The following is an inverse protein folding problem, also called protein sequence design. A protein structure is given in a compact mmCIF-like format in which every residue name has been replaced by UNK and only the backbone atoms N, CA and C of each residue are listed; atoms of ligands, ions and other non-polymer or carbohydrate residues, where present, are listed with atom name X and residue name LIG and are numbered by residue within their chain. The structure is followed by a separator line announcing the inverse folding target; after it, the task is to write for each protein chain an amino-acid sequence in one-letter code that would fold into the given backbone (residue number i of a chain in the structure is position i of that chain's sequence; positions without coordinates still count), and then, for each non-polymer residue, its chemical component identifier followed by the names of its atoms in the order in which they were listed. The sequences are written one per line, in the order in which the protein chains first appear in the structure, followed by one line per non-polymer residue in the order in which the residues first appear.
data_IF_675528723782
#
_entry.id   IF_675528723782
#
_cell.length_a   1.000
_cell.length_b   1.000
_cell.length_c   1.000
_cell.angle_alpha   90.00
_cell.angle_beta   90.00
_cell.angle_gamma   90.00
#
_symmetry.space_group_name_H-M   'P 1'
#
loop_
_entity.id
_entity.type
_entity.pdbx_description
1 polymer ?
#
# COMPACT_ATOMS: atom_id res chain seq x y z
N UNK A 1 -11.13 0.09 0.90
CA UNK A 1 -11.21 1.13 1.33
C UNK A 1 -10.35 2.47 1.24
N UNK A 2 -10.32 3.03 0.66
CA UNK A 2 -9.33 4.03 0.40
C UNK A 2 -9.09 5.18 1.57
N UNK A 3 -7.72 5.10 1.73
CA UNK A 3 -7.37 5.81 2.88
C UNK A 3 -7.16 7.26 2.13
N UNK A 4 -7.08 8.84 3.27
CA UNK A 4 -6.42 9.73 2.90
C UNK A 4 -4.79 10.01 2.21
N UNK A 5 -4.46 10.51 1.43
CA UNK A 5 -3.26 11.03 1.17
C UNK A 5 -2.42 11.47 2.50
N UNK A 6 -1.22 11.67 2.85
CA UNK A 6 -0.56 11.96 4.03
C UNK A 6 -1.50 11.26 5.82
N UNK A 7 -2.24 10.58 5.78
CA UNK A 7 -2.74 10.11 6.80
C UNK A 7 -1.88 8.65 7.61
N UNK A 8 -1.21 9.00 8.35
CA UNK A 8 -0.06 7.83 8.75
C UNK A 8 -0.84 6.20 9.61
N UNK A 9 0.28 5.63 8.61
CA UNK A 9 0.40 4.22 8.97
C UNK A 9 -0.81 3.77 10.09
N UNK A 10 -1.21 2.76 10.48
CA UNK A 10 -1.78 2.17 11.99
C UNK A 10 -0.86 1.23 12.86
N UNK A 11 -0.39 1.90 13.36
CA UNK A 11 0.71 0.99 14.41
C UNK A 11 0.31 -0.19 15.23
N UNK A 12 0.92 -1.04 15.07
CA UNK A 12 1.17 -2.29 15.14
C UNK A 12 0.78 -2.59 17.20
N UNK A 13 -0.34 -2.83 17.65
CA UNK A 13 -0.79 -2.80 18.91
C UNK A 13 0.51 -3.34 19.70
N UNK A 14 0.91 -4.42 19.40
CA UNK A 14 1.55 -5.62 19.80
C UNK A 14 3.11 -5.45 19.47
N UNK A 15 3.81 -4.33 18.96
CA UNK A 15 4.87 -3.15 19.06
C UNK A 15 5.10 -2.23 19.38
N UNK A 16 6.80 -1.86 19.61
CA UNK A 16 6.83 -0.99 20.15
C UNK A 16 6.92 0.51 18.51
N UNK A 17 7.51 -0.15 17.50
CA UNK A 17 7.62 0.57 16.09
C UNK A 17 7.49 0.10 14.75
N UNK A 18 6.69 -0.96 15.32
CA UNK A 18 5.86 -1.47 13.68
C UNK A 18 4.77 -1.02 13.53
N UNK A 19 4.17 -0.79 12.19
CA UNK A 19 2.73 -0.23 11.71
C UNK A 19 2.79 -1.87 10.34
N UNK A 20 1.20 -1.40 10.21
CA UNK A 20 0.48 -2.67 9.51
C UNK A 20 0.30 -1.88 8.25
N UNK A 21 0.48 -2.93 7.24
CA UNK A 21 0.30 -2.87 6.26
C UNK A 21 -0.63 -3.25 5.63
N UNK A 22 -1.78 -2.48 4.79
CA UNK A 22 -3.29 -2.32 4.14
C UNK A 22 -3.07 -3.51 3.97
N UNK A 23 -3.03 -3.95 3.06
CA UNK A 23 -2.88 -5.21 2.41
C UNK A 23 -2.72 -6.76 2.57
N UNK A 24 -1.65 -6.73 3.45
CA UNK A 24 -1.14 -8.44 4.21
C UNK A 24 -1.83 -8.08 5.47
N UNK A 25 -1.53 -7.33 6.29
CA UNK A 25 -2.09 -7.46 7.76
C UNK A 25 -0.59 -7.60 8.77
N UNK A 26 0.49 -7.41 8.23
CA UNK A 26 1.48 -8.01 8.44
C UNK A 26 2.26 -6.75 9.39
N UNK A 27 3.15 -6.49 10.18
CA UNK A 27 3.57 -5.56 11.08
C UNK A 27 4.78 -5.32 10.16
N UNK A 28 5.47 -3.86 9.88
CA UNK A 28 6.28 -3.62 9.58
C UNK A 28 7.01 -2.52 9.98
N UNK A 29 8.57 -2.38 9.56
CA UNK A 29 8.72 -0.80 10.20
C UNK A 29 8.42 0.43 8.93
N UNK A 30 8.42 1.69 9.67
CA UNK A 30 7.89 2.22 8.73
C UNK A 30 8.52 2.68 7.82
N UNK A 31 9.97 2.48 7.58
CA UNK A 31 10.51 2.58 6.33
C UNK A 31 10.65 1.62 5.31
N UNK A 32 9.57 0.42 5.46
CA UNK A 32 9.69 -0.36 4.99
C UNK A 32 7.82 -0.19 4.40
N UNK A 33 7.01 0.51 4.24
CA UNK A 33 6.35 1.02 4.30
C UNK A 33 5.76 2.30 2.91
N UNK A 34 5.04 2.24 2.15
CA UNK A 34 5.21 3.05 1.49
C UNK A 34 3.61 3.48 0.97
N UNK A 35 2.69 5.04 1.04
CA UNK A 35 1.77 4.83 0.78
C UNK A 35 1.27 5.49 -1.07
N UNK A 36 0.31 4.60 -0.95
CA UNK A 36 -0.32 4.38 -2.46
C UNK A 36 -0.87 5.87 -3.54
N UNK A 37 -0.01 6.07 -4.35
CA UNK A 37 -0.60 7.46 -4.53
C UNK A 37 -2.01 7.34 -5.08
N UNK A 38 -2.66 6.21 -5.28
CA UNK A 38 -4.44 6.09 -5.95
C UNK A 38 -4.94 6.24 -5.07
N UNK A 39 -4.92 5.15 -3.87
CA UNK A 39 -6.03 4.76 -2.70
C UNK A 39 -5.59 4.83 -1.39
N UNK A 40 -3.97 5.81 -1.16
CA UNK A 40 -3.95 5.94 0.06
C UNK A 40 -3.32 4.84 1.16
N UNK A 41 -3.44 3.49 0.80
CA UNK A 41 -3.36 2.50 1.32
C UNK A 41 -1.66 2.54 1.75
N UNK A 42 -1.34 2.03 2.96
CA UNK A 42 0.42 1.36 3.13
C UNK A 42 0.71 -0.04 3.01
N UNK A 43 1.58 0.41 1.55
CA UNK A 43 1.64 -1.35 1.78
C UNK A 43 3.64 -1.60 1.84
N UNK A 44 3.64 -3.02 2.24
CA UNK A 44 4.99 -3.03 2.52
C UNK A 44 5.52 -3.56 0.91
N UNK A 45 7.12 -3.98 1.04
CA UNK A 45 7.90 -4.14 0.04
C UNK A 45 7.45 -4.98 -0.74
N UNK A 46 6.66 -5.95 -0.31
CA UNK A 46 6.25 -7.32 -0.95
C UNK A 46 4.51 -7.05 -1.54
N UNK A 47 3.92 -5.78 -0.97
CA UNK A 47 2.82 -4.84 -1.39
C UNK A 47 2.73 -4.30 -2.62
N UNK A 48 4.16 -3.46 -2.41
CA UNK A 48 4.00 -2.58 -3.46
C UNK A 48 4.56 -2.66 -4.88
N UNK A 49 4.35 -1.91 -5.91
CA UNK A 49 4.91 -2.11 -7.32
C UNK A 49 5.03 -0.95 -7.87
N UNK A 50 6.62 -0.93 -8.25
CA UNK A 50 7.28 -0.02 -8.43
C UNK A 50 6.71 0.65 -9.74
N UNK A 51 6.05 0.14 -10.87
CA UNK A 51 5.66 0.28 -12.27
C UNK A 51 4.93 1.99 -12.16
N UNK A 52 3.98 1.89 -11.15
CA UNK A 52 3.00 2.58 -11.42
C UNK A 52 3.12 3.81 -9.81
N UNK A 53 4.38 3.53 -8.73
CA UNK A 53 4.49 3.92 -7.57
C UNK A 53 3.18 3.57 -6.92
N UNK A 54 2.42 2.57 -6.73
CA UNK A 54 0.97 1.94 -6.27
C UNK A 54 1.35 0.47 -5.58
N UNK A 55 0.19 0.07 -4.32
CA UNK A 55 -0.22 -1.14 -4.43
C UNK A 55 -0.22 -2.03 -5.18
N UNK A 56 -0.16 -3.44 -4.91
CA UNK A 56 -0.31 -4.53 -5.62
C UNK A 56 -1.88 -4.30 -6.11
N UNK A 57 -3.12 -4.45 -5.53
CA UNK A 57 -4.08 -4.14 -6.15
C UNK A 57 -4.39 -2.75 -6.89
N UNK A 58 -3.60 -1.76 -7.08
CA UNK A 58 -3.99 -0.50 -7.73
C UNK A 58 -3.13 -0.60 -9.23
N UNK A 59 -1.87 -1.66 -9.09
CA UNK A 59 -1.42 -2.28 -10.11
C UNK A 59 -2.26 -2.91 -10.70
N UNK A 60 -3.16 -3.82 -10.26
CA UNK A 60 -3.45 -5.19 -11.02
C UNK A 60 -4.75 -4.26 -11.55
N UNK A 61 -5.61 -3.34 -11.14
CA UNK A 61 -6.88 -2.21 -11.74
C UNK A 61 -5.97 -1.85 -13.20
N UNK A 62 -4.60 -0.89 -12.68
CA UNK A 62 -3.93 -0.35 -13.94
C UNK A 62 -4.08 -1.36 -15.53
N UNK A 63 -3.34 -2.33 -15.04
CA UNK A 63 -2.84 -3.76 -15.80
C UNK A 63 -4.26 -4.17 -16.55
N UNK A 64 -5.31 -4.29 -16.30
CA UNK A 64 -6.65 -4.57 -16.58
C UNK A 64 -7.06 -3.38 -17.28
N UNK A 65 -7.08 -2.60 -17.09
CA UNK A 65 -7.87 -1.53 -17.68
C UNK A 65 -6.94 -1.16 -18.96
N UNK A 66 -5.27 -1.08 -18.76
CA UNK A 66 -4.40 -1.22 -20.14
C UNK A 66 -4.56 -2.32 -21.35
N UNK A 67 -5.07 -3.60 -20.77
CA UNK A 67 -5.55 -4.81 -21.36
C UNK A 67 -6.85 -5.06 -21.90
N UNK A 68 -7.95 -3.91 -21.62
CA UNK A 68 -9.34 -4.02 -22.06
C UNK A 68 -9.04 -2.46 -23.24
N UNK A 69 -7.90 -2.02 -23.20
CA UNK A 69 -7.85 -0.68 -24.41
C UNK A 69 -9.33 0.16 -24.80
N UNK A 70 -9.10 0.75 -23.58
CA UNK A 70 -9.91 1.87 -23.83
C UNK A 70 -8.92 3.41 -24.05
#
# INVERSE_FOLDING_TARGET
MMRKQGEPPVKDPHSFAQFTCDLCNTAHPIAELRQCVLCGRWACNACWKDEYYTCRSCAGLIKIHQLKGE
#
